data_IF_308138199098
#
_entry.id   IF_308138199098
#
_cell.length_a   1.000
_cell.length_b   1.000
_cell.length_c   1.000
_cell.angle_alpha   90.00
_cell.angle_beta   90.00
_cell.angle_gamma   90.00
#
_symmetry.space_group_name_H-M   'P 1'
#
loop_
_entity.id
_entity.type
_entity.pdbx_description
1 polymer ?
#
# COMPACT_ATOMS: atom_id res chain seq x y z
N UNK A 1 -17.29 -11.58 4.44
CA UNK A 1 -16.80 -11.11 3.13
C UNK A 1 -15.90 -11.56 2.32
N UNK A 2 -16.14 -12.18 1.41
CA UNK A 2 -15.28 -12.69 0.51
C UNK A 2 -14.13 -12.37 0.17
N UNK A 3 -13.11 -12.89 -0.45
CA UNK A 3 -11.70 -12.34 -0.64
C UNK A 3 -12.35 -11.44 -1.77
N UNK A 4 -11.69 -9.70 -1.61
CA UNK A 4 -12.15 -9.04 -3.04
C UNK A 4 -11.28 -9.92 -4.27
N UNK A 5 -12.27 -9.78 -5.44
CA UNK A 5 -11.83 -10.46 -6.51
C UNK A 5 -10.39 -10.09 -6.87
N UNK A 6 -9.74 -11.22 -7.44
CA UNK A 6 -8.25 -10.54 -7.65
C UNK A 6 -7.47 -10.57 -6.56
N UNK A 7 -7.75 -10.70 -5.27
CA UNK A 7 -7.10 -9.98 -3.97
C UNK A 7 -7.17 -11.43 -3.43
N UNK A 8 -6.21 -11.83 -2.54
CA UNK A 8 -6.50 -12.17 -1.48
C UNK A 8 -6.60 -11.75 0.08
N UNK A 9 -7.35 -10.58 -0.40
CA UNK A 9 -7.68 -9.58 1.20
C UNK A 9 -8.82 -10.61 1.83
N UNK A 10 -8.21 -10.90 3.30
CA UNK A 10 -9.84 -11.56 3.76
C UNK A 10 -9.82 -10.70 5.38
N UNK A 11 -10.97 -9.88 4.56
CA UNK A 11 -11.26 -8.79 5.63
C UNK A 11 -12.25 -9.42 6.14
N UNK A 12 -12.70 -9.68 7.52
CA UNK A 12 -13.60 -9.90 8.13
C UNK A 12 -14.50 -9.28 8.24
N UNK A 13 -16.12 -10.53 8.43
CA UNK A 13 -16.86 -9.90 7.98
C UNK A 13 -17.98 -8.94 8.27
N UNK A 14 -17.77 -9.01 9.80
CA UNK A 14 -18.55 -7.69 10.44
C UNK A 14 -17.88 -6.87 10.45
N UNK A 15 -16.61 -6.80 9.92
CA UNK A 15 -15.52 -5.21 10.32
C UNK A 15 -16.51 -4.08 9.28
N UNK A 16 -16.88 -3.11 10.14
CA UNK A 16 -16.96 -1.84 9.32
C UNK A 16 -15.65 -1.01 9.35
N UNK A 17 -15.29 -1.23 8.28
CA UNK A 17 -13.92 -0.50 8.43
C UNK A 17 -13.60 1.51 8.23
N UNK A 18 -14.48 1.78 8.43
CA UNK A 18 -14.87 3.21 8.94
C UNK A 18 -14.39 3.19 10.15
N UNK A 19 -12.80 4.54 10.06
CA UNK A 19 -11.85 4.67 10.87
C UNK A 19 -11.04 3.84 10.98
N UNK A 20 -10.61 2.64 10.25
CA UNK A 20 -9.78 1.69 10.95
C UNK A 20 -8.69 1.84 9.71
N UNK A 21 -7.43 2.04 9.90
CA UNK A 21 -6.64 2.28 9.19
C UNK A 21 -5.62 1.24 9.57
N UNK A 22 -4.28 0.99 8.17
CA UNK A 22 -3.82 -0.44 8.01
C UNK A 22 -2.52 -0.05 7.34
N UNK A 23 -1.85 -0.82 7.96
CA UNK A 23 -0.42 -0.72 7.34
C UNK A 23 -0.48 -2.48 6.43
N UNK A 24 -0.03 -2.59 5.01
CA UNK A 24 -0.40 -3.78 4.50
C UNK A 24 0.75 -4.04 3.58
N UNK A 25 0.97 -5.27 3.38
CA UNK A 25 2.24 -5.85 2.41
C UNK A 25 1.43 -6.52 1.70
N UNK A 26 1.80 -5.42 -0.01
CA UNK A 26 1.77 -6.07 -1.15
C UNK A 26 2.46 -6.56 -1.67
N UNK A 27 1.93 -7.99 -2.14
CA UNK A 27 3.31 -9.23 -3.02
C UNK A 27 2.45 -9.05 -4.47
N UNK A 28 3.49 -8.80 -4.91
CA UNK A 28 3.59 -10.07 -6.74
C UNK A 28 4.42 -10.95 -7.19
N UNK A 29 3.53 -12.44 -7.16
CA UNK A 29 4.19 -13.68 -7.32
C UNK A 29 4.61 -14.11 -8.90
N UNK A 30 5.79 -13.85 -8.92
CA UNK A 30 6.50 -14.39 -9.99
C UNK A 30 7.27 -15.79 -10.23
N UNK A 31 7.72 -16.08 -10.77
CA UNK A 31 8.21 -17.80 -11.36
C UNK A 31 9.79 -17.26 -10.02
N UNK A 32 10.38 -16.75 -11.05
CA UNK A 32 11.82 -15.83 -10.24
C UNK A 32 11.56 -15.16 -8.77
N UNK A 33 10.93 -15.10 -8.00
CA UNK A 33 10.91 -14.08 -6.66
C UNK A 33 9.37 -13.85 -6.46
N UNK A 34 9.24 -13.20 -5.49
CA UNK A 34 7.96 -12.24 -4.65
C UNK A 34 8.57 -10.44 -4.55
N UNK A 35 7.85 -10.17 -5.13
CA UNK A 35 8.45 -8.43 -5.12
C UNK A 35 7.48 -7.74 -4.09
N UNK A 36 7.98 -7.11 -3.10
CA UNK A 36 7.05 -6.76 -1.86
C UNK A 36 7.16 -5.71 -1.55
N UNK A 37 5.99 -5.03 -1.31
CA UNK A 37 5.89 -3.46 -1.24
C UNK A 37 4.98 -3.11 0.39
N UNK A 38 5.76 -2.56 0.96
CA UNK A 38 4.64 -2.28 2.32
C UNK A 38 4.04 -0.89 2.15
N UNK A 39 2.84 -0.40 2.46
CA UNK A 39 2.25 0.73 2.17
C UNK A 39 0.89 1.21 3.47
N UNK A 40 0.36 2.11 3.59
CA UNK A 40 -0.45 2.21 4.41
C UNK A 40 -1.62 3.31 3.92
N UNK A 41 -3.06 3.04 4.57
CA UNK A 41 -4.03 3.60 4.35
C UNK A 41 -4.93 3.97 5.22
N UNK A 42 -5.74 5.23 5.08
CA UNK A 42 -7.07 5.12 5.91
C UNK A 42 -8.11 4.67 5.48
N UNK A 43 -8.22 4.30 4.19
CA UNK A 43 -9.20 3.60 3.66
C UNK A 43 -8.61 2.20 2.78
N UNK A 44 -8.90 1.23 3.25
CA UNK A 44 -8.64 -0.24 2.33
C UNK A 44 -8.91 -0.64 1.11
N UNK A 45 -10.59 -0.35 0.93
CA UNK A 45 -11.54 -0.51 -0.11
C UNK A 45 -11.01 0.46 -0.68
N UNK A 46 -10.89 1.95 -0.52
CA UNK A 46 -10.63 2.72 -1.69
C UNK A 46 -8.98 2.39 -2.50
N UNK A 47 -8.04 2.30 -1.28
CA UNK A 47 -6.64 2.06 -1.85
C UNK A 47 -7.31 0.94 -2.52
N UNK A 48 -7.41 -0.03 -2.50
CA UNK A 48 -7.41 -1.39 -3.65
C UNK A 48 -7.88 -0.94 -4.79
N UNK A 49 -9.12 -0.63 -4.46
CA UNK A 49 -9.87 0.37 -5.87
C UNK A 49 -9.03 0.75 -7.00
N UNK A 50 -8.46 2.62 -6.16
CA UNK A 50 -6.91 2.96 -6.66
C UNK A 50 -6.27 2.08 -7.69
N UNK A 51 -5.05 1.37 -6.74
CA UNK A 51 -4.46 0.18 -6.82
C UNK A 51 -4.51 -0.59 -7.97
N UNK A 52 -5.76 -1.22 -8.30
CA UNK A 52 -6.24 -1.93 -9.29
C UNK A 52 -6.52 -0.62 -10.72
N UNK A 53 -7.04 0.10 -10.59
CA UNK A 53 -6.94 1.14 -11.73
C UNK A 53 -5.63 1.30 -12.29
N UNK A 54 -4.80 1.98 -11.43
CA UNK A 54 -3.65 1.98 -11.52
C UNK A 54 -2.84 0.69 -12.01
N UNK A 55 -2.84 -0.12 -12.04
CA UNK A 55 -1.76 -1.30 -12.58
C UNK A 55 -2.54 -2.00 -13.63
N UNK A 56 -3.95 -1.74 -13.85
CA UNK A 56 -4.68 -1.55 -15.01
C UNK A 56 -4.26 -0.93 -16.17
N UNK A 57 -3.95 0.59 -15.72
CA UNK A 57 -3.67 1.69 -16.67
C UNK A 57 -1.90 1.81 -17.19
N UNK A 58 -1.16 1.34 -16.08
CA UNK A 58 -0.02 1.03 -16.09
C UNK A 58 0.25 -0.20 -17.57
N UNK A 59 -0.25 -1.12 -17.21
CA UNK A 59 0.25 -2.04 -18.20
C UNK A 59 -0.44 -1.79 -19.38
N UNK A 60 -1.12 -1.19 -19.42
CA UNK A 60 -2.46 -0.90 -20.86
C UNK A 60 -1.90 0.15 -21.79
N UNK A 61 -1.07 1.39 -20.86
CA UNK A 61 -0.61 2.24 -21.35
C UNK A 61 1.33 2.62 -21.26
N UNK A 62 1.61 2.28 -22.07
CA UNK A 62 3.31 3.02 -21.95
C UNK A 62 3.89 4.18 -21.67
N UNK A 63 2.87 5.32 -22.51
CA UNK A 63 3.29 6.66 -21.91
C UNK A 63 2.94 7.40 -20.33
N UNK A 64 2.47 6.52 -19.59
CA UNK A 64 1.87 6.37 -18.21
C UNK A 64 3.06 7.30 -17.88
N UNK A 65 3.55 7.56 -16.88
CA UNK A 65 4.58 7.93 -15.98
C UNK A 65 4.59 7.13 -14.48
N UNK A 66 5.01 6.42 -14.43
CA UNK A 66 5.72 5.94 -13.34
C UNK A 66 6.41 6.45 -12.55
N UNK A 67 5.84 6.94 -10.83
CA UNK A 67 6.67 7.45 -9.73
C UNK A 67 7.06 7.08 -8.80
N UNK A 68 6.75 5.48 -8.55
CA UNK A 68 7.26 4.72 -7.11
C UNK A 68 7.64 3.62 -7.82
N UNK A 69 8.36 2.85 -7.10
CA UNK A 69 8.94 1.49 -6.97
C UNK A 69 7.63 0.65 -7.60
N UNK A 70 7.00 0.42 -6.83
CA UNK A 70 5.96 0.11 -7.30
C UNK A 70 5.20 0.12 -8.27
N UNK A 71 4.78 1.25 -8.63
CA UNK A 71 4.40 1.79 -9.98
C UNK A 71 5.15 1.45 -11.19
N UNK A 72 6.45 1.67 -11.20
CA UNK A 72 7.68 0.86 -12.12
C UNK A 72 7.47 -0.02 -12.15
N UNK A 73 7.77 -1.14 -11.11
CA UNK A 73 7.45 -2.66 -11.48
C UNK A 73 5.67 -3.41 -12.55
N UNK A 74 4.81 -2.62 -11.82
CA UNK A 74 4.06 -2.89 -12.62
C UNK A 74 3.73 -2.46 -14.27
N UNK A 75 4.93 -1.04 -14.30
CA UNK A 75 4.76 -0.52 -15.76
C UNK A 75 5.72 -1.77 -16.54
N UNK A 76 7.02 -2.25 -16.12
CA UNK A 76 8.20 -2.63 -16.61
C UNK A 76 8.27 -4.01 -16.62
N UNK A 77 7.90 -4.48 -14.70
CA UNK A 77 8.49 -5.55 -14.60
C UNK A 77 7.59 -6.60 -14.74
N UNK A 78 6.39 -6.67 -14.97
CA UNK A 78 4.94 -7.51 -14.93
C UNK A 78 4.58 -7.20 -16.33
N UNK A 79 5.28 -8.58 -16.89
CA UNK A 79 4.65 -9.14 -18.32
C UNK A 79 3.86 -9.42 -18.51
N UNK A 80 3.36 -10.23 -16.88
CA UNK A 80 2.28 -11.53 -16.95
C UNK A 80 0.87 -10.85 -16.86
N UNK A 81 0.31 -9.35 -16.63
CA UNK A 81 -0.76 -9.36 -16.41
C UNK A 81 -1.17 -9.15 -17.96
N UNK A 82 -2.16 -10.09 -18.63
CA UNK A 82 -3.05 -9.81 -19.09
C UNK A 82 -4.43 -9.49 -18.78
N UNK A 83 -4.97 -8.56 -18.78
CA UNK A 83 -6.18 -7.88 -18.90
C UNK A 83 -6.54 -7.14 -17.87
N UNK A 84 -7.51 -8.01 -16.43
CA UNK A 84 -7.62 -7.77 -15.70
C UNK A 84 -7.22 -8.57 -14.61
N UNK A 85 -6.49 -9.80 -14.84
CA UNK A 85 -6.35 -10.79 -14.19
C UNK A 85 -5.27 -10.51 -13.26
N UNK A 86 -5.76 -10.09 -11.89
CA UNK A 86 -4.61 -9.51 -11.10
C UNK A 86 -4.59 -11.06 -9.90
N UNK A 87 -4.77 -12.07 -10.29
CA UNK A 87 -4.69 -13.46 -9.16
C UNK A 87 -3.29 -13.88 -8.84
N UNK A 88 -2.10 -12.86 -9.35
CA UNK A 88 -0.73 -12.96 -8.38
C UNK A 88 -0.49 -11.86 -7.84
N UNK A 89 -1.13 -11.34 -7.73
CA UNK A 89 -1.18 -9.82 -6.57
C UNK A 89 -1.81 -10.40 -5.06
N UNK A 90 -1.24 -10.50 -4.13
CA UNK A 90 -1.83 -10.82 -2.61
C UNK A 90 -1.26 -9.75 -2.10
N UNK A 91 -2.87 -9.47 -0.92
CA UNK A 91 -2.20 -8.34 -0.09
C UNK A 91 -2.53 -8.91 1.30
N UNK A 92 -2.06 -8.31 2.30
CA UNK A 92 -1.89 -9.40 3.43
C UNK A 92 -1.95 -7.58 4.53
N UNK A 93 -2.94 -7.49 5.20
CA UNK A 93 -3.00 -6.56 6.44
C UNK A 93 -2.17 -6.94 7.50
N UNK A 94 -1.31 -6.27 7.85
CA UNK A 94 -0.08 -6.35 8.84
C UNK A 94 -0.60 -5.89 10.06
N UNK A 95 -0.67 -4.58 10.22
CA UNK A 95 -1.35 -3.69 11.45
C UNK A 95 -2.46 -2.72 11.24
N UNK A 96 -3.01 -2.46 12.10
CA UNK A 96 -4.23 -2.19 12.02
C UNK A 96 -4.27 -0.91 12.93
N UNK A 97 -5.12 -0.03 12.99
CA UNK A 97 -4.73 0.99 14.13
C UNK A 97 -6.35 1.78 13.94
N UNK A 98 -6.87 1.82 15.16
CA UNK A 98 -8.32 2.24 15.21
C UNK A 98 -8.62 3.76 15.96
N UNK A 99 -9.09 4.69 14.99
CA UNK A 99 -9.47 6.08 15.05
C UNK A 99 -10.43 6.49 15.44
N UNK A 100 -10.86 7.28 16.61
CA UNK A 100 -11.69 7.62 17.05
C UNK A 100 -12.03 9.25 15.87
N UNK A 101 -13.42 9.10 15.92
CA UNK A 101 -14.12 10.34 14.91
C UNK A 101 -13.57 11.30 15.54
N UNK A 102 -13.39 11.85 16.68
CA UNK A 102 -13.32 13.13 17.81
C UNK A 102 -11.53 12.99 17.66
N UNK A 103 -10.94 12.51 17.66
CA UNK A 103 -9.64 12.35 17.17
C UNK A 103 -9.22 13.24 15.92
N UNK A 104 -9.83 12.29 14.52
CA UNK A 104 -9.59 12.71 13.48
C UNK A 104 -10.52 14.49 12.93
N UNK A 105 -11.38 14.45 13.60
CA UNK A 105 -12.43 16.03 13.40
C UNK A 105 -11.13 16.81 14.53
N UNK A 106 -10.89 17.07 15.45
CA UNK A 106 -9.36 17.41 16.31
C UNK A 106 -8.53 17.88 15.45
N UNK A 107 -7.80 17.00 14.89
CA UNK A 107 -6.41 16.66 14.41
C UNK A 107 -6.68 17.31 12.84
N UNK A 108 -7.92 17.99 12.43
CA UNK A 108 -7.87 18.19 10.97
C UNK A 108 -7.67 17.61 9.81
N UNK A 109 -8.08 16.15 10.40
CA UNK A 109 -7.98 15.55 8.89
C UNK A 109 -8.52 15.35 7.45
N UNK A 110 -7.49 15.60 7.07
CA UNK A 110 -7.81 14.80 5.29
C UNK A 110 -7.79 13.73 4.77
N UNK A 111 -8.93 13.64 4.19
CA UNK A 111 -8.72 11.71 3.33
C UNK A 111 -7.76 11.99 2.39
N UNK A 112 -7.10 10.80 2.44
CA UNK A 112 -6.18 10.43 1.38
C UNK A 112 -4.85 10.88 1.75
N UNK A 113 -3.76 10.89 0.85
CA UNK A 113 -2.23 11.23 0.88
C UNK A 113 -2.44 12.89 0.73
N UNK A 114 -1.17 13.03 1.82
CA UNK A 114 -0.79 14.35 1.92
C UNK A 114 -1.36 15.13 3.74
N UNK A 115 -2.01 14.09 4.26
CA UNK A 115 -2.47 14.65 5.39
C UNK A 115 -0.76 14.51 6.46
N UNK A 116 -0.94 15.94 7.12
CA UNK A 116 0.10 15.56 8.51
C UNK A 116 -0.34 15.95 9.50
N UNK A 117 -1.80 15.01 10.01
CA UNK A 117 -1.74 15.43 11.49
C UNK A 117 -1.04 13.77 11.69
N UNK A 118 -1.05 14.42 13.55
CA UNK A 118 -0.69 13.38 14.38
C UNK A 118 -0.97 12.06 14.00
N UNK A 119 -2.32 11.69 14.05
CA UNK A 119 -2.65 9.93 13.72
C UNK A 119 -2.05 9.74 11.94
N UNK A 120 -2.24 10.39 11.07
CA UNK A 120 -0.85 9.96 9.96
C UNK A 120 0.41 9.89 10.52
N UNK A 121 1.12 10.46 11.14
CA UNK A 121 2.03 10.41 11.92
C UNK A 121 2.30 9.22 12.04
N UNK A 122 1.49 8.88 13.00
CA UNK A 122 1.46 7.49 13.86
C UNK A 122 1.61 6.06 12.69
N UNK A 123 0.56 6.68 11.87
CA UNK A 123 -0.01 5.82 11.01
C UNK A 123 1.25 5.32 9.57
N UNK A 124 2.05 6.33 9.52
CA UNK A 124 3.49 5.90 8.74
C UNK A 124 4.50 5.87 9.60
N UNK A 125 4.39 6.01 10.67
CA UNK A 125 5.74 5.27 11.54
C UNK A 125 5.44 3.82 11.61
N UNK A 126 4.37 2.84 12.10
CA UNK A 126 4.09 2.14 11.53
C UNK A 126 4.54 1.50 10.29
N UNK A 127 4.47 1.77 9.12
CA UNK A 127 4.71 1.36 8.33
C UNK A 127 6.61 1.28 8.13
N UNK A 128 6.66 3.24 8.11
CA UNK A 128 8.39 2.40 8.35
C UNK A 128 8.78 1.27 9.38
N UNK A 129 8.90 1.09 10.29
CA UNK A 129 9.03 -0.48 11.43
C UNK A 129 8.43 -1.65 10.62
N UNK A 130 7.64 -1.38 10.08
CA UNK A 130 7.41 -2.79 8.61
C UNK A 130 8.27 -2.60 7.50
N UNK A 131 8.39 -1.88 6.82
CA UNK A 131 9.10 -1.69 5.92
C UNK A 131 10.53 -2.17 6.40
N UNK A 132 11.53 -1.83 7.46
CA UNK A 132 12.88 -2.00 8.12
C UNK A 132 12.62 -3.48 8.33
N UNK A 133 11.57 -3.90 9.23
CA UNK A 133 11.54 -5.32 9.64
C UNK A 133 11.77 -6.25 8.52
N UNK A 134 10.62 -5.85 7.27
CA UNK A 134 10.74 -6.74 6.33
C UNK A 134 12.12 -6.63 5.01
N UNK A 135 12.62 -5.33 5.64
CA UNK A 135 13.92 -5.18 4.58
C UNK A 135 12.72 -5.15 3.10
N UNK A 136 11.93 -4.58 2.89
CA UNK A 136 11.16 -4.13 1.45
C UNK A 136 11.73 -3.11 0.95
N UNK A 137 12.67 -2.19 1.21
CA UNK A 137 13.55 -1.41 0.86
C UNK A 137 14.86 -1.60 0.09
N UNK A 138 15.35 -3.15 0.09
CA UNK A 138 16.39 -4.07 0.05
C UNK A 138 16.26 -4.93 -1.76
N UNK A 139 17.53 -4.79 -2.36
CA UNK A 139 17.36 -6.06 -3.29
C UNK A 139 16.59 -5.59 -4.22
N UNK A 140 16.29 -6.90 -5.67
CA UNK A 140 15.60 -6.59 -6.75
C UNK A 140 14.22 -6.95 -6.48
N UNK A 141 13.51 -7.40 -4.91
CA UNK A 141 12.43 -7.76 -5.01
C UNK A 141 11.77 -6.87 -3.76
N UNK A 142 12.72 -6.38 -3.47
CA UNK A 142 11.91 -4.90 -2.49
C UNK A 142 11.62 -3.55 -3.11
N UNK A 143 10.73 -3.50 -2.95
CA UNK A 143 9.82 -2.13 -3.96
C UNK A 143 9.79 -0.62 -3.28
N UNK A 144 9.99 -0.79 -2.17
CA UNK A 144 9.73 0.49 -1.13
C UNK A 144 10.81 1.03 -1.63
N UNK A 145 10.79 2.58 -1.70
CA UNK A 145 12.05 3.09 -1.66
C UNK A 145 12.73 3.96 -0.84
N UNK A 146 14.01 3.20 -0.64
CA UNK A 146 14.95 3.72 0.87
C UNK A 146 15.30 4.86 1.01
N UNK A 147 14.84 6.00 0.09
CA UNK A 147 14.73 7.53 0.47
C UNK A 147 13.69 7.96 1.37
N UNK A 148 12.55 7.18 1.21
CA UNK A 148 11.24 7.85 1.48
C UNK A 148 11.46 7.42 3.44
N UNK A 149 12.24 6.26 3.44
CA UNK A 149 12.36 5.67 4.98
C UNK A 149 13.38 7.01 5.66
N UNK A 150 14.26 7.17 5.15
CA UNK A 150 15.32 8.01 5.31
C UNK A 150 14.61 9.84 5.71
N UNK A 151 14.51 10.15 4.44
CA UNK A 151 13.21 11.49 4.80
C UNK A 151 12.34 11.47 6.18
N UNK A 152 11.56 10.64 6.16
CA UNK A 152 11.17 10.36 7.34
C UNK A 152 11.56 10.59 8.74
N UNK A 153 12.87 9.73 8.77
CA UNK A 153 13.87 9.81 9.87
C UNK A 153 14.49 10.63 10.31
N UNK A 154 14.66 11.88 9.02
CA UNK A 154 14.94 12.78 9.30
C UNK A 154 14.27 14.13 9.89
N UNK A 155 13.08 13.99 9.55
CA UNK A 155 12.04 14.78 9.91
C UNK A 155 11.24 14.80 11.02
N UNK A 156 12.26 14.10 12.11
CA UNK A 156 11.70 13.56 13.01
C UNK A 156 12.31 14.17 14.39
N UNK A 157 13.20 15.13 13.59
CA UNK A 157 13.69 15.73 14.89
C UNK A 157 13.92 17.51 15.22
#
# INVERSE_FOLDING_TARGET
>A
MGPIAGCNIHLPATQKLKNQWFVYLEECIHPEGIYQYIGSTDSMTHRWANTKSKIISLAGNPALKASTGLENHYKSGCSQFSGSDLSQIRVTLLEHMNVKEEDLQAASHLAGPGCRCNQCQKLKDIEDKWICRMGTFHGVYGLNERDEVRRRARGSY
#
